data_IF_697351232366
#
_entry.id   IF_697351232366
#
_cell.length_a   1.000
_cell.length_b   1.000
_cell.length_c   1.000
_cell.angle_alpha   90.00
_cell.angle_beta   90.00
_cell.angle_gamma   90.00
#
_symmetry.space_group_name_H-M   'P 1'
#
loop_
_entity.id
_entity.type
_entity.pdbx_description
1 polymer ?
#
# COMPACT_ATOMS: atom_id res chain seq x y z
N UNK A 1 60.33 7.13 -35.31
CA UNK A 1 59.04 6.03 -34.83
C UNK A 1 58.73 6.06 -33.40
N UNK A 2 58.45 7.16 -32.92
CA UNK A 2 57.75 6.77 -31.20
C UNK A 2 56.50 6.60 -30.90
N UNK A 3 56.13 5.67 -30.26
CA UNK A 3 54.51 5.34 -29.81
C UNK A 3 54.53 6.48 -28.57
N UNK A 4 54.00 7.33 -27.92
CA UNK A 4 53.46 7.69 -27.57
C UNK A 4 52.07 7.13 -26.65
N UNK A 5 52.55 6.61 -25.37
CA UNK A 5 51.39 5.65 -24.65
C UNK A 5 50.29 6.64 -23.43
N UNK A 6 49.09 7.14 -24.67
CA UNK A 6 48.30 7.73 -23.72
C UNK A 6 48.03 6.52 -22.31
N UNK A 7 48.23 6.97 -20.96
CA UNK A 7 47.76 6.13 -19.80
C UNK A 7 45.78 6.83 -19.86
N UNK A 8 45.49 5.97 -19.84
CA UNK A 8 43.60 6.39 -19.47
C UNK A 8 43.44 5.86 -18.22
N UNK A 9 43.90 7.05 -17.02
CA UNK A 9 42.94 7.29 -15.62
C UNK A 9 41.77 6.69 -15.67
N UNK A 10 41.39 5.99 -15.13
CA UNK A 10 39.59 5.63 -14.83
C UNK A 10 40.10 5.74 -13.68
N UNK A 11 39.13 7.29 -13.55
CA UNK A 11 38.83 7.70 -12.15
C UNK A 11 37.27 7.15 -11.54
N UNK A 12 37.34 6.83 -10.48
CA UNK A 12 36.19 6.17 -9.82
C UNK A 12 35.44 7.19 -9.27
N UNK A 13 34.41 7.45 -10.10
CA UNK A 13 33.70 8.44 -9.37
C UNK A 13 32.73 8.04 -8.01
N UNK A 14 33.05 8.38 -6.81
CA UNK A 14 32.58 7.91 -5.99
C UNK A 14 31.24 8.06 -5.39
N UNK A 15 30.62 7.48 -4.51
CA UNK A 15 29.25 7.18 -4.33
C UNK A 15 28.57 8.90 -4.29
N UNK A 16 27.77 9.80 -4.61
CA UNK A 16 27.27 11.14 -4.73
C UNK A 16 26.39 10.93 -3.43
N UNK A 17 26.59 11.46 -2.12
CA UNK A 17 26.20 11.29 -0.67
C UNK A 17 25.16 12.25 -0.65
N UNK A 18 23.99 11.94 0.01
CA UNK A 18 22.93 13.09 0.05
C UNK A 18 23.58 14.53 0.60
N UNK A 19 23.02 15.79 -0.51
CA UNK A 19 23.76 16.80 -0.14
C UNK A 19 23.72 17.36 0.99
N UNK A 20 24.31 17.53 2.12
CA UNK A 20 24.03 18.57 3.05
C UNK A 20 23.35 19.47 2.96
N UNK A 21 22.02 19.92 3.49
CA UNK A 21 21.23 21.03 3.02
C UNK A 21 21.92 22.21 4.14
N UNK A 22 22.41 22.95 4.01
CA UNK A 22 22.81 23.94 5.11
C UNK A 22 21.36 24.77 5.90
N UNK A 23 20.47 24.73 4.59
CA UNK A 23 19.09 25.29 5.04
C UNK A 23 18.28 24.04 4.62
N UNK A 24 17.11 24.59 5.30
CA UNK A 24 15.77 23.52 4.86
C UNK A 24 15.22 24.58 3.98
N UNK A 25 13.56 24.29 3.43
CA UNK A 25 12.94 25.06 2.46
C UNK A 25 11.51 24.22 2.80
N UNK A 26 10.53 25.70 2.80
CA UNK A 26 9.42 24.54 3.03
C UNK A 26 8.91 24.91 1.63
N UNK A 27 7.60 23.97 1.49
CA UNK A 27 6.98 24.22 -0.11
C UNK A 27 6.52 25.64 -0.62
N UNK A 28 6.16 26.22 0.30
CA UNK A 28 5.54 27.59 0.18
C UNK A 28 6.91 28.56 -0.45
N UNK A 29 8.19 28.10 0.08
CA UNK A 29 9.06 29.09 -0.69
C UNK A 29 9.42 28.85 -1.74
N UNK A 30 9.12 27.40 -2.56
CA UNK A 30 9.67 27.25 -3.62
C UNK A 30 8.21 27.88 -4.87
N UNK A 31 6.93 27.72 -4.09
CA UNK A 31 5.50 28.44 -4.91
C UNK A 31 5.94 29.54 -4.98
N UNK A 32 6.42 30.31 -3.93
CA UNK A 32 6.90 31.72 -4.10
C UNK A 32 7.40 32.28 -5.55
N UNK A 33 8.65 31.19 -5.66
CA UNK A 33 9.88 31.37 -7.32
C UNK A 33 9.55 30.98 -7.93
N UNK A 34 8.34 30.06 -7.64
CA UNK A 34 7.64 29.63 -9.10
C UNK A 34 6.91 30.62 -9.94
N UNK A 35 6.19 30.95 -8.74
CA UNK A 35 5.19 32.26 -8.96
C UNK A 35 5.71 33.45 -9.95
N UNK A 36 6.85 33.65 -9.21
CA UNK A 36 7.75 34.89 -9.51
C UNK A 36 8.31 34.68 -10.90
N UNK A 37 9.08 33.06 -11.47
CA UNK A 37 9.29 33.03 -12.58
C UNK A 37 8.20 33.20 -13.44
N UNK A 38 7.31 32.26 -13.49
CA UNK A 38 6.04 32.49 -14.39
C UNK A 38 5.56 34.06 -14.45
N UNK A 39 5.41 35.14 -13.43
CA UNK A 39 5.96 36.57 -13.59
C UNK A 39 6.60 37.57 -14.57
N UNK A 40 7.85 36.63 -14.09
CA UNK A 40 8.92 37.13 -15.18
C UNK A 40 8.87 36.39 -16.22
N UNK A 41 8.51 35.68 -16.92
CA UNK A 41 8.12 35.08 -18.33
C UNK A 41 7.33 35.83 -19.18
N UNK A 42 6.22 36.06 -18.49
CA UNK A 42 5.23 36.74 -19.07
C UNK A 42 5.37 38.23 -19.11
N UNK A 43 6.43 39.28 -18.69
CA UNK A 43 6.84 40.34 -18.65
C UNK A 43 7.79 40.40 -19.41
N UNK A 44 8.61 39.03 -19.72
CA UNK A 44 10.00 39.25 -21.23
C UNK A 44 11.06 39.59 -19.74
N UNK A 45 11.18 39.56 -18.87
CA UNK A 45 12.36 39.65 -17.99
C UNK A 45 13.25 38.58 -17.88
N UNK A 46 14.04 38.15 -18.23
CA UNK A 46 14.76 37.43 -18.84
C UNK A 46 15.92 37.03 -18.12
N UNK A 47 16.06 37.68 -17.26
CA UNK A 47 17.56 37.60 -16.17
C UNK A 47 16.96 37.00 -14.90
N UNK A 48 15.45 37.51 -14.61
CA UNK A 48 14.48 37.38 -13.15
C UNK A 48 14.02 35.95 -13.51
N UNK A 49 13.29 35.86 -14.56
CA UNK A 49 13.21 34.32 -15.29
C UNK A 49 14.21 33.23 -14.82
N UNK A 50 15.60 33.38 -15.28
CA UNK A 50 16.57 32.76 -15.20
C UNK A 50 16.86 32.32 -13.37
N UNK A 51 16.92 33.79 -12.88
CA UNK A 51 17.35 33.98 -11.59
C UNK A 51 16.46 33.15 -10.59
N UNK A 52 14.55 33.30 -10.96
CA UNK A 52 13.50 32.49 -10.40
C UNK A 52 14.00 31.40 -10.25
N UNK A 53 14.48 30.64 -11.76
CA UNK A 53 14.38 29.00 -11.70
C UNK A 53 15.66 28.62 -11.54
N UNK A 54 16.16 29.12 -11.60
CA UNK A 54 17.96 28.75 -10.83
C UNK A 54 17.95 28.41 -9.54
N UNK A 55 16.81 29.69 -8.73
CA UNK A 55 16.70 29.25 -6.75
C UNK A 55 15.86 28.47 -7.25
N UNK A 56 14.71 28.20 -7.69
CA UNK A 56 13.67 27.11 -7.59
C UNK A 56 14.17 25.53 -7.56
N UNK A 57 15.23 25.69 -8.34
CA UNK A 57 16.57 24.16 -9.20
C UNK A 57 17.22 23.86 -7.69
N UNK A 58 17.88 24.72 -7.04
CA UNK A 58 19.00 24.73 -5.83
C UNK A 58 18.12 24.29 -4.52
N UNK A 59 16.56 24.90 -4.69
CA UNK A 59 16.34 24.58 -3.19
C UNK A 59 15.09 23.40 -3.30
N UNK A 60 14.98 22.74 -4.29
CA UNK A 60 13.99 21.55 -4.59
C UNK A 60 14.84 20.29 -3.55
N UNK A 61 16.00 19.79 -3.91
CA UNK A 61 16.45 18.56 -2.66
C UNK A 61 16.18 19.05 -1.12
N UNK A 62 16.32 20.38 -1.12
CA UNK A 62 16.30 20.67 0.17
C UNK A 62 15.00 21.14 0.80
N UNK A 63 13.90 20.34 0.35
CA UNK A 63 12.50 20.73 0.67
C UNK A 63 12.34 19.47 1.98
N UNK A 64 12.02 20.04 3.34
CA UNK A 64 11.76 19.47 4.22
C UNK A 64 10.26 19.15 4.14
N UNK A 65 9.37 19.28 3.46
CA UNK A 65 7.72 19.10 3.40
C UNK A 65 7.72 18.11 1.80
N UNK A 66 6.17 17.64 2.49
CA UNK A 66 5.83 16.59 1.03
C UNK A 66 5.43 17.69 -0.04
N UNK A 67 6.20 17.89 -1.17
CA UNK A 67 5.80 18.14 -2.31
C UNK A 67 4.34 17.83 -2.98
N UNK A 68 3.55 18.97 -3.13
CA UNK A 68 2.00 18.83 -3.36
C UNK A 68 2.06 18.27 -4.60
N UNK A 69 1.31 17.17 -5.39
CA UNK A 69 1.20 17.47 -7.07
C UNK A 69 1.01 18.39 -7.89
N UNK A 70 0.19 19.50 -7.94
CA UNK A 70 -0.10 21.19 -8.23
C UNK A 70 1.27 21.26 -8.19
N UNK A 71 2.45 21.84 -7.51
CA UNK A 71 3.33 22.14 -7.56
C UNK A 71 4.52 21.87 -7.97
N UNK A 72 4.55 20.14 -8.00
CA UNK A 72 5.60 19.69 -9.32
C UNK A 72 5.04 19.22 -10.11
N UNK A 73 3.95 19.98 -10.77
CA UNK A 73 3.63 20.39 -12.44
C UNK A 73 3.94 21.48 -12.76
N UNK A 74 3.86 22.21 -12.11
CA UNK A 74 3.79 23.62 -12.11
C UNK A 74 5.88 23.71 -12.33
N UNK A 75 6.58 23.18 -10.58
CA UNK A 75 8.14 22.66 -11.30
C UNK A 75 8.42 22.51 -12.62
N UNK A 76 7.99 21.23 -13.11
CA UNK A 76 7.88 20.91 -14.25
C UNK A 76 7.81 21.77 -15.63
N UNK A 77 6.60 22.28 -15.47
CA UNK A 77 6.67 23.45 -16.71
C UNK A 77 7.24 24.66 -16.81
N UNK A 78 7.78 25.43 -15.58
CA UNK A 78 8.47 26.41 -15.43
C UNK A 78 10.12 26.20 -16.12
N UNK A 79 10.53 24.88 -15.41
CA UNK A 79 11.62 24.15 -15.97
C UNK A 79 11.55 23.97 -17.68
N UNK A 80 10.43 23.19 -18.30
CA UNK A 80 10.25 23.60 -19.24
C UNK A 80 10.46 24.57 -19.89
N UNK A 81 9.74 25.62 -19.96
CA UNK A 81 10.03 26.87 -20.08
C UNK A 81 11.46 27.41 -20.00
N UNK A 82 12.38 27.14 -19.79
CA UNK A 82 13.72 27.25 -19.20
C UNK A 82 14.65 26.84 -20.17
N UNK A 83 14.46 25.62 -20.00
CA UNK A 83 14.91 24.84 -21.08
C UNK A 83 14.40 25.13 -22.65
N UNK A 84 13.27 25.41 -22.77
CA UNK A 84 13.14 25.91 -24.14
C UNK A 84 13.93 27.29 -24.59
N UNK A 85 14.14 27.97 -23.88
CA UNK A 85 14.79 29.41 -23.48
C UNK A 85 16.36 29.19 -23.77
N UNK A 86 16.84 28.47 -23.31
CA UNK A 86 18.33 27.70 -23.21
C UNK A 86 18.56 26.95 -24.64
N UNK A 87 17.36 27.22 -25.78
CA UNK A 87 17.33 26.26 -26.93
C UNK A 87 17.59 24.74 -26.53
N UNK A 88 17.60 24.15 -25.35
CA UNK A 88 17.34 22.89 -25.15
C UNK A 88 15.95 22.33 -25.39
N UNK A 89 15.82 21.63 -26.22
CA UNK A 89 14.10 21.72 -27.08
C UNK A 89 13.99 20.11 -26.28
N UNK A 90 14.90 19.43 -26.41
CA UNK A 90 14.63 17.65 -26.00
C UNK A 90 14.33 17.71 -24.29
N UNK A 91 15.09 18.64 -23.63
CA UNK A 91 14.62 18.60 -22.49
C UNK A 91 13.47 19.34 -21.89
N UNK A 92 13.03 19.97 -22.88
CA UNK A 92 12.08 21.17 -22.37
C UNK A 92 10.87 20.33 -22.69
N UNK A 93 11.31 19.25 -23.68
CA UNK A 93 9.87 18.73 -24.05
C UNK A 93 9.52 17.18 -22.81
N UNK A 94 10.57 16.93 -22.31
CA UNK A 94 10.46 15.75 -21.65
C UNK A 94 10.47 16.42 -20.11
N UNK A 95 10.30 17.50 -19.86
CA UNK A 95 10.04 18.13 -19.00
C UNK A 95 8.79 18.61 -18.98
N UNK A 96 8.26 19.00 -19.77
CA UNK A 96 7.22 19.19 -20.37
C UNK A 96 5.71 18.03 -20.36
N UNK A 97 6.39 17.03 -20.71
CA UNK A 97 6.04 15.40 -20.36
C UNK A 97 5.90 15.59 -18.91
N UNK A 98 6.80 15.39 -17.89
CA UNK A 98 6.70 15.24 -16.60
C UNK A 98 5.28 15.87 -16.47
N UNK A 99 5.34 17.27 -16.40
CA UNK A 99 3.93 18.40 -16.03
C UNK A 99 2.45 17.87 -16.48
N UNK A 100 2.34 17.10 -17.60
CA UNK A 100 1.04 16.96 -18.17
C UNK A 100 1.14 15.45 -17.93
N UNK A 101 1.63 14.66 -17.41
CA UNK A 101 1.84 13.35 -16.82
C UNK A 101 0.89 13.50 -15.71
N UNK A 102 1.09 14.60 -14.66
CA UNK A 102 0.07 15.06 -13.54
C UNK A 102 -0.46 16.14 -13.75
N UNK A 103 -0.56 16.78 -14.57
CA UNK A 103 -1.65 17.45 -14.91
C UNK A 103 -2.36 17.69 -16.58
N UNK A 104 -3.02 16.90 -16.96
CA UNK A 104 -3.28 16.71 -18.15
C UNK A 104 -4.32 17.35 -18.92
N UNK A 105 -4.76 18.24 -18.09
CA UNK A 105 -6.06 19.26 -18.28
C UNK A 105 -5.46 20.51 -18.47
N UNK A 106 -3.89 20.87 -17.53
CA UNK A 106 -3.58 22.11 -17.88
C UNK A 106 -3.52 22.58 -19.53
N UNK A 107 -3.34 24.02 -19.62
CA UNK A 107 -3.59 25.02 -20.66
C UNK A 107 -2.54 26.25 -20.16
N UNK A 108 -1.48 26.75 -20.65
CA UNK A 108 -0.81 27.70 -20.19
C UNK A 108 -1.91 28.95 -20.78
N UNK A 109 -1.53 29.69 -20.10
CA UNK A 109 -2.67 30.96 -20.17
C UNK A 109 -2.26 31.63 -21.17
N UNK A 110 -3.07 32.75 -22.00
CA UNK A 110 -2.75 32.97 -23.45
C UNK A 110 -1.98 34.25 -23.48
N UNK A 111 -1.85 34.90 -21.74
CA UNK A 111 -0.96 36.06 -21.41
C UNK A 111 0.22 35.25 -21.02
N UNK A 112 0.98 34.39 -21.18
CA UNK A 112 2.21 33.98 -20.70
C UNK A 112 2.90 33.21 -21.69
N UNK A 113 1.63 32.05 -22.43
CA UNK A 113 1.94 31.98 -23.82
C UNK A 113 1.14 32.05 -25.36
N UNK A 114 1.31 33.16 -25.35
CA UNK A 114 0.12 33.20 -26.51
C UNK A 114 -0.15 32.22 -27.77
N UNK A 115 -1.17 32.13 -28.32
CA UNK A 115 -1.59 31.29 -29.53
C UNK A 115 -0.59 31.43 -30.48
N UNK A 116 -0.25 30.18 -31.12
CA UNK A 116 0.84 29.86 -32.02
C UNK A 116 2.45 30.41 -31.78
N UNK A 117 2.37 30.15 -30.18
CA UNK A 117 3.83 30.09 -29.75
C UNK A 117 4.59 28.92 -29.97
N UNK A 118 6.01 28.71 -30.37
CA UNK A 118 6.49 27.29 -30.45
C UNK A 118 6.40 26.55 -29.54
N UNK A 119 6.39 26.99 -27.77
CA UNK A 119 6.30 26.47 -27.05
C UNK A 119 5.25 25.55 -26.80
N UNK A 120 3.78 25.99 -27.19
CA UNK A 120 2.80 25.19 -27.49
C UNK A 120 2.87 23.98 -27.88
N UNK A 121 3.74 24.18 -29.53
CA UNK A 121 3.80 22.77 -30.36
C UNK A 121 4.78 21.65 -29.65
N UNK A 122 5.67 22.11 -28.82
CA UNK A 122 6.72 21.47 -27.72
C UNK A 122 6.34 20.50 -26.43
N UNK A 123 5.07 21.41 -26.15
CA UNK A 123 4.70 21.41 -25.05
C UNK A 123 3.53 20.06 -25.13
N UNK A 124 2.92 19.89 -26.40
CA UNK A 124 2.38 18.47 -26.52
C UNK A 124 3.19 17.64 -27.18
N UNK A 125 4.35 17.27 -27.72
CA UNK A 125 5.61 16.69 -28.56
C UNK A 125 5.23 15.40 -28.36
N UNK A 126 5.15 14.94 -26.50
CA UNK A 126 5.71 13.74 -26.65
C UNK A 126 4.50 12.85 -25.71
N UNK A 127 4.14 11.81 -26.29
CA UNK A 127 2.89 11.25 -25.58
C UNK A 127 2.85 11.00 -24.08
N UNK A 128 2.74 11.08 -23.19
CA UNK A 128 2.39 10.61 -21.88
C UNK A 128 1.89 9.54 -21.30
N UNK A 129 0.56 8.92 -22.99
CA UNK A 129 -0.09 7.67 -22.22
C UNK A 129 0.55 6.44 -22.87
N UNK A 130 1.58 6.74 -23.83
CA UNK A 130 2.42 5.47 -24.17
C UNK A 130 3.79 5.28 -23.34
N UNK A 131 4.09 6.29 -22.08
CA UNK A 131 4.94 5.82 -21.28
C UNK A 131 5.37 4.71 -20.35
N UNK A 132 6.79 4.59 -20.32
CA UNK A 132 6.70 3.49 -19.57
C UNK A 132 7.28 3.33 -18.13
N UNK A 133 7.11 2.85 -16.91
CA UNK A 133 6.99 2.22 -15.57
C UNK A 133 8.28 1.86 -15.33
N UNK A 134 9.29 2.26 -14.30
CA UNK A 134 9.79 1.18 -13.88
C UNK A 134 8.91 1.06 -12.26
N UNK A 135 9.04 -0.24 -12.22
CA UNK A 135 8.47 -0.64 -10.70
C UNK A 135 9.58 -0.54 -10.22
N UNK A 136 9.65 -0.15 -7.97
CA UNK A 136 10.37 0.20 -7.27
C UNK A 136 9.97 -1.00 -6.05
N UNK A 137 10.98 -1.36 -5.23
CA UNK A 137 10.99 -2.23 -3.98
C UNK A 137 9.95 -1.09 -2.72
N UNK A 138 9.31 -2.05 -2.39
CA UNK A 138 8.57 -1.20 -0.75
C UNK A 138 9.20 -0.64 -0.02
N UNK A 139 9.52 0.17 0.29
CA UNK A 139 9.91 1.10 1.46
C UNK A 139 9.63 0.84 2.73
N UNK A 140 10.73 0.96 4.12
CA UNK A 140 10.51 0.70 4.83
C UNK A 140 9.44 1.93 5.40
N UNK A 141 9.71 3.21 5.04
CA UNK A 141 8.78 4.53 5.18
C UNK A 141 7.87 4.52 4.07
N UNK A 142 8.13 6.02 3.34
CA UNK A 142 7.36 6.09 1.98
C UNK A 142 8.23 7.05 1.13
N UNK A 143 7.99 6.51 0.02
CA UNK A 143 8.14 7.33 -1.17
C UNK A 143 7.12 7.72 -2.21
N UNK A 144 7.28 8.85 -2.91
CA UNK A 144 6.75 9.60 -4.07
C UNK A 144 7.33 10.14 -4.92
N UNK A 145 6.37 9.79 -5.96
CA UNK A 145 6.98 10.62 -7.36
C UNK A 145 5.97 11.58 -7.83
N UNK A 146 6.09 13.12 -8.07
CA UNK A 146 5.69 13.68 -8.00
C UNK A 146 4.37 14.44 -7.32
N UNK A 147 4.70 14.16 -6.05
CA UNK A 147 3.86 13.94 -5.39
C UNK A 147 2.62 12.75 -4.86
N UNK A 148 2.55 11.77 -5.89
CA UNK A 148 1.71 10.58 -5.57
C UNK A 148 2.20 10.10 -5.07
N UNK A 149 1.70 8.93 -3.67
CA UNK A 149 2.11 7.81 -3.46
C UNK A 149 2.07 6.81 -4.08
N UNK A 150 2.99 5.98 -4.78
CA UNK A 150 3.45 5.47 -5.93
C UNK A 150 4.78 4.72 -5.54
N UNK A 151 4.94 3.42 -6.29
CA UNK A 151 5.79 2.36 -6.20
C UNK A 151 6.44 1.86 -7.54
N UNK A 152 6.24 3.24 -8.84
CA UNK A 152 6.65 3.49 -9.85
C UNK A 152 6.41 4.66 -10.12
N UNK A 153 7.87 4.34 -10.74
CA UNK A 153 8.40 5.95 -11.74
C UNK A 153 8.31 5.86 -12.98
N UNK A 154 8.31 6.72 -13.69
CA UNK A 154 8.63 6.80 -15.23
C UNK A 154 9.74 6.64 -15.61
N UNK A 155 10.27 6.48 -16.79
CA UNK A 155 11.29 6.38 -16.75
C UNK A 155 11.77 7.21 -18.34
N UNK A 156 10.80 7.76 -19.34
CA UNK A 156 11.09 8.07 -20.48
C UNK A 156 10.91 10.15 -20.22
N UNK A 157 10.77 10.68 -18.97
CA UNK A 157 10.50 11.71 -18.46
C UNK A 157 11.05 12.09 -17.17
N UNK A 158 11.71 13.03 -16.69
CA UNK A 158 11.77 13.37 -15.30
C UNK A 158 10.68 13.29 -14.48
N UNK A 159 11.08 12.86 -13.06
CA UNK A 159 10.02 13.01 -11.93
C UNK A 159 11.44 13.65 -10.67
N UNK A 160 9.70 13.92 -9.61
CA UNK A 160 10.79 14.34 -8.76
C UNK A 160 10.32 13.25 -7.54
N UNK A 161 11.23 12.47 -7.01
CA UNK A 161 11.36 11.41 -6.23
C UNK A 161 11.48 12.13 -4.55
N UNK A 162 10.48 12.16 -3.50
CA UNK A 162 10.88 12.06 -2.01
C UNK A 162 10.70 10.81 -1.30
N UNK A 163 12.05 10.65 -0.65
CA UNK A 163 12.12 9.83 0.27
C UNK A 163 11.50 10.12 1.76
N UNK A 164 10.55 8.89 2.50
CA UNK A 164 10.20 9.68 3.60
C UNK A 164 10.43 8.25 4.65
N UNK A 165 10.81 8.78 5.74
CA UNK A 165 10.79 7.94 7.21
C UNK A 165 9.85 7.41 7.78
N UNK A 166 9.78 6.40 8.57
CA UNK A 166 8.94 5.69 9.12
C UNK A 166 7.53 7.21 9.90
N UNK A 167 7.95 7.65 10.51
CA UNK A 167 7.44 9.12 10.88
C UNK A 167 7.15 10.38 9.93
N UNK A 168 6.67 9.26 8.63
CA UNK A 168 6.64 10.42 7.71
C UNK A 168 7.07 11.49 7.68
N UNK A 169 8.40 12.22 7.85
CA UNK A 169 9.38 13.31 7.42
C UNK A 169 9.94 12.98 6.45
N UNK A 170 10.16 14.30 5.51
CA UNK A 170 10.68 13.73 4.39
C UNK A 170 12.49 13.71 4.51
N UNK A 171 13.52 12.73 4.01
CA UNK A 171 14.15 13.02 4.04
C UNK A 171 15.06 13.27 3.31
N UNK A 172 14.76 13.12 1.83
CA UNK A 172 15.31 13.50 0.51
C UNK A 172 14.17 13.66 -0.12
N UNK A 173 14.69 14.60 -1.61
CA UNK A 173 14.26 15.22 -2.29
C UNK A 173 15.02 14.85 -3.99
N UNK A 174 14.90 14.24 -4.48
CA UNK A 174 15.85 14.25 -5.69
C UNK A 174 15.11 14.81 -7.30
N UNK A 175 15.30 15.29 -7.89
CA UNK A 175 15.20 15.42 -9.59
C UNK A 175 15.86 14.73 -10.51
N UNK A 176 14.84 13.16 -10.75
CA UNK A 176 15.33 12.33 -11.61
C UNK A 176 15.40 12.62 -12.93
N UNK A 177 16.21 12.68 -13.83
CA UNK A 177 15.69 12.87 -15.46
C UNK A 177 16.03 11.28 -15.52
N UNK A 178 15.39 11.08 -17.25
CA UNK A 178 15.55 9.32 -17.77
C UNK A 178 16.77 9.10 -18.02
N UNK A 179 17.03 7.68 -16.98
CA UNK A 179 18.06 6.56 -17.06
C UNK A 179 18.74 6.93 -15.61
N UNK A 180 18.48 8.12 -15.07
CA UNK A 180 19.12 8.69 -13.91
C UNK A 180 18.80 7.52 -12.81
N UNK A 181 20.03 6.75 -12.10
CA UNK A 181 19.60 5.74 -11.32
C UNK A 181 18.83 6.59 -9.87
N UNK A 182 17.93 4.84 -9.33
CA UNK A 182 16.75 5.47 -8.65
C UNK A 182 17.99 5.92 -6.83
N UNK A 183 17.46 6.44 -6.24
CA UNK A 183 19.29 6.53 -5.09
C UNK A 183 18.22 5.58 -3.86
N UNK A 184 19.34 5.36 -3.29
CA UNK A 184 19.15 4.06 -2.49
C UNK A 184 18.23 4.44 -1.06
N UNK A 185 17.40 3.58 -0.62
CA UNK A 185 16.38 3.93 0.12
C UNK A 185 16.34 2.67 1.13
N UNK A 186 15.59 2.59 2.28
CA UNK A 186 15.79 1.53 3.17
C UNK A 186 14.48 0.83 2.51
N UNK A 187 14.42 -0.82 2.03
CA UNK A 187 13.62 -1.12 1.38
C UNK A 187 12.70 -2.07 2.18
N UNK A 188 11.43 -2.22 2.79
CA UNK A 188 11.12 -3.34 3.39
C UNK A 188 11.52 -4.58 3.84
N UNK A 189 12.09 -5.58 4.20
CA UNK A 189 12.33 -6.90 4.19
C UNK A 189 10.80 -7.08 4.50
N UNK A 190 9.89 -7.57 3.55
CA UNK A 190 9.16 -8.59 3.61
C UNK A 190 9.17 -9.80 3.93
N UNK A 191 8.96 -10.18 5.62
CA UNK A 191 9.62 -11.68 5.69
C UNK A 191 8.68 -12.65 5.27
N UNK A 192 8.74 -14.21 4.95
CA UNK A 192 7.44 -14.87 4.79
C UNK A 192 6.44 -14.97 5.99
N UNK A 193 6.87 -14.44 7.28
CA UNK A 193 5.85 -14.49 8.00
C UNK A 193 4.67 -13.51 7.86
N UNK A 194 4.98 -12.06 7.12
CA UNK A 194 4.37 -11.36 6.98
C UNK A 194 3.41 -11.54 5.37
N UNK A 195 3.68 -12.41 4.75
CA UNK A 195 2.80 -13.13 3.84
C UNK A 195 1.77 -14.26 4.46
N UNK A 196 2.03 -14.78 5.12
CA UNK A 196 0.79 -15.38 5.77
C UNK A 196 0.24 -14.60 6.51
N UNK A 197 -1.29 -14.33 5.68
CA UNK A 197 -2.58 -13.77 6.64
C UNK A 197 -2.88 -14.64 7.64
N UNK A 198 -2.49 -13.55 8.69
CA UNK A 198 -3.15 -14.07 9.89
C UNK A 198 -4.38 -15.12 9.43
N UNK A 199 -4.21 -16.43 10.08
CA UNK A 199 -5.16 -17.07 10.29
C UNK A 199 -5.59 -16.25 10.64
N UNK A 200 -7.38 -16.00 10.33
CA UNK A 200 -8.78 -15.19 10.82
C UNK A 200 -8.41 -16.17 11.66
N UNK A 201 -8.83 -16.49 13.04
CA UNK A 201 -9.38 -17.64 13.85
C UNK A 201 -10.17 -17.04 13.95
N UNK A 202 -11.54 -18.11 13.45
CA UNK A 202 -13.42 -17.68 12.84
C UNK A 202 -14.16 -17.38 14.23
N UNK A 203 -13.91 -16.08 14.63
CA UNK A 203 -14.72 -15.62 16.08
C UNK A 203 -16.27 -15.70 15.72
N UNK A 204 -16.54 -17.15 15.56
CA UNK A 204 -18.04 -17.38 15.04
C UNK A 204 -18.31 -17.38 16.77
N UNK A 205 -19.37 -16.82 17.75
CA UNK A 205 -19.43 -16.98 18.62
C UNK A 205 -20.68 -17.80 18.40
N UNK A 206 -20.43 -18.62 19.94
CA UNK A 206 -20.95 -19.77 19.88
C UNK A 206 -22.70 -19.71 19.89
N UNK A 207 -23.00 -20.44 18.80
CA UNK A 207 -24.89 -20.18 18.96
C UNK A 207 -25.29 -20.74 19.93
N UNK A 208 -26.09 -19.76 20.85
CA UNK A 208 -26.80 -20.08 22.38
C UNK A 208 -27.79 -21.14 21.86
N UNK A 209 -28.11 -21.33 20.93
CA UNK A 209 -29.55 -22.65 21.00
C UNK A 209 -28.47 -23.97 20.79
N UNK A 210 -27.97 -23.88 19.75
CA UNK A 210 -27.51 -25.20 19.50
C UNK A 210 -27.06 -25.49 20.85
N UNK A 211 -26.06 -24.97 21.73
CA UNK A 211 -25.59 -25.32 23.20
C UNK A 211 -26.70 -25.57 24.01
N UNK A 212 -27.57 -25.16 24.25
CA UNK A 212 -29.42 -25.01 24.73
C UNK A 212 -29.85 -26.92 24.17
N UNK A 213 -29.74 -26.79 23.30
CA UNK A 213 -30.24 -27.81 23.10
C UNK A 213 -29.05 -29.21 23.15
N UNK A 214 -27.79 -29.40 22.96
CA UNK A 214 -27.36 -30.21 23.63
C UNK A 214 -27.09 -30.03 24.92
N UNK A 215 -27.37 -29.45 25.64
CA UNK A 215 -27.80 -29.47 27.33
C UNK A 215 -28.92 -30.50 27.46
N UNK A 216 -29.97 -29.66 26.91
CA UNK A 216 -31.09 -30.65 26.75
C UNK A 216 -31.35 -31.91 26.76
N UNK A 217 -30.71 -32.31 25.26
CA UNK A 217 -30.58 -33.70 25.26
C UNK A 217 -29.63 -34.51 25.89
N UNK A 218 -28.66 -34.20 27.07
CA UNK A 218 -28.02 -34.43 27.86
C UNK A 218 -28.66 -34.72 29.03
N UNK A 219 -29.68 -33.59 29.37
CA UNK A 219 -30.09 -33.93 30.77
C UNK A 219 -31.35 -35.17 30.64
N UNK A 220 -31.85 -35.45 29.50
CA UNK A 220 -32.87 -36.46 29.37
C UNK A 220 -32.15 -37.62 28.64
N UNK A 221 -31.00 -37.57 28.04
CA UNK A 221 -30.41 -39.33 28.61
C UNK A 221 -30.03 -39.69 29.95
N UNK A 222 -29.52 -38.69 30.76
CA UNK A 222 -29.12 -38.97 32.01
C UNK A 222 -30.47 -39.39 33.06
N UNK A 223 -31.34 -38.51 32.56
CA UNK A 223 -32.53 -38.94 33.27
C UNK A 223 -33.27 -40.41 32.79
N UNK A 224 -33.35 -40.54 31.40
CA UNK A 224 -33.25 -42.10 30.98
C UNK A 224 -32.87 -43.21 31.65
N UNK A 225 -31.43 -42.88 31.42
CA UNK A 225 -30.21 -44.06 31.89
C UNK A 225 -30.55 -43.82 33.70
N UNK A 226 -30.68 -42.85 34.01
CA UNK A 226 -31.15 -43.29 36.40
C UNK A 226 -32.27 -44.29 35.81
N UNK A 227 -33.42 -43.20 35.57
CA UNK A 227 -34.96 -44.30 35.46
C UNK A 227 -34.36 -45.83 35.09
N UNK A 228 -33.40 -46.43 34.46
CA UNK A 228 -33.13 -47.50 33.87
C UNK A 228 -32.60 -48.45 35.16
N UNK A 229 -31.22 -47.25 36.06
CA UNK A 229 -30.88 -48.38 36.74
C UNK A 229 -31.56 -48.79 37.89
N UNK A 230 -32.58 -47.62 38.29
CA UNK A 230 -33.10 -47.97 39.36
C UNK A 230 -34.26 -48.91 38.75
N UNK A 231 -35.02 -49.11 37.32
CA UNK A 231 -35.54 -50.37 36.79
C UNK A 231 -34.75 -51.44 37.70
N UNK A 232 -33.71 -51.63 36.90
CA UNK A 232 -32.77 -52.86 37.16
C UNK A 232 -32.99 -53.02 38.87
N UNK A 233 -32.61 -52.37 39.38
CA UNK A 233 -32.96 -52.68 41.05
C UNK A 233 -33.69 -53.59 41.67
N UNK A 234 -35.10 -52.82 40.76
CA UNK A 234 -36.10 -52.98 41.23
C UNK A 234 -36.38 -54.92 40.38
N UNK A 235 -35.96 -55.12 39.75
CA UNK A 235 -35.74 -56.54 39.16
C UNK A 235 -34.69 -57.42 40.11
N UNK A 236 -33.73 -57.27 40.32
CA UNK A 236 -32.88 -57.64 41.32
C UNK A 236 -33.06 -57.74 42.66
N UNK A 237 -34.06 -57.79 43.29
CA UNK A 237 -34.89 -57.39 44.54
C UNK A 237 -35.35 -58.77 44.53
N UNK A 238 -35.05 -59.61 46.09
CA UNK A 238 -35.21 -61.73 45.63
C UNK A 238 -36.40 -61.97 45.97
N UNK A 239 -37.72 -60.45 46.37
CA UNK A 239 -39.22 -60.80 46.65
C UNK A 239 -39.74 -60.30 45.78
N UNK A 240 -39.61 -60.16 44.42
CA UNK A 240 -40.05 -59.62 43.11
C UNK A 240 -40.72 -60.69 42.89
N UNK A 241 -42.09 -60.48 42.53
CA UNK A 241 -43.45 -61.46 42.01
C UNK A 241 -42.97 -62.04 40.80
N UNK A 242 -42.97 -63.18 40.24
CA UNK A 242 -42.56 -63.93 39.32
C UNK A 242 -43.50 -63.31 38.27
N UNK A 243 -44.46 -63.37 38.06
CA UNK A 243 -45.55 -62.80 36.98
C UNK A 243 -44.87 -61.40 36.74
N UNK A 244 -44.02 -60.21 37.56
CA UNK A 244 -44.19 -59.29 37.06
C UNK A 244 -42.16 -59.47 36.47
N UNK A 245 -41.47 -60.13 36.47
CA UNK A 245 -39.95 -60.50 35.91
C UNK A 245 -39.95 -59.90 34.19
N UNK A 246 -41.10 -60.52 33.58
CA UNK A 246 -41.05 -59.92 32.11
C UNK A 246 -41.82 -58.85 31.53
N UNK A 247 -42.50 -57.59 32.34
CA UNK A 247 -42.82 -56.49 32.27
C UNK A 247 -41.78 -55.72 32.94
N UNK A 248 -40.76 -56.09 33.41
CA UNK A 248 -40.08 -55.03 34.56
C UNK A 248 -38.77 -55.57 32.81
N UNK A 249 -38.39 -56.43 32.64
CA UNK A 249 -37.09 -56.78 31.63
C UNK A 249 -37.63 -55.91 30.71
N UNK A 250 -38.68 -56.43 30.31
CA UNK A 250 -39.16 -55.37 28.67
C UNK A 250 -39.06 -53.74 28.93
N UNK A 251 -39.16 -53.26 30.04
CA UNK A 251 -39.54 -52.05 30.73
C UNK A 251 -37.51 -51.48 30.46
N UNK A 252 -36.97 -52.46 31.14
CA UNK A 252 -35.80 -52.18 31.35
C UNK A 252 -34.77 -52.00 30.24
N UNK A 253 -35.36 -52.69 29.13
CA UNK A 253 -34.77 -53.24 28.34
C UNK A 253 -35.36 -51.81 26.90
N UNK A 254 -36.50 -51.09 27.09
CA UNK A 254 -37.02 -50.19 26.54
C UNK A 254 -36.00 -49.32 26.73
N UNK A 255 -36.13 -48.82 28.16
CA UNK A 255 -35.39 -47.53 28.60
C UNK A 255 -33.75 -47.46 28.23
N UNK A 256 -32.79 -48.58 27.82
CA UNK A 256 -31.42 -48.99 28.05
C UNK A 256 -31.50 -48.58 26.37
N UNK A 257 -32.51 -49.12 25.31
CA UNK A 257 -32.97 -48.67 24.05
C UNK A 257 -32.66 -47.31 23.59
N UNK A 258 -33.54 -46.73 24.40
CA UNK A 258 -33.93 -44.84 24.35
C UNK A 258 -32.71 -44.35 24.89
N UNK A 259 -32.21 -44.51 26.28
CA UNK A 259 -30.52 -44.00 26.38
C UNK A 259 -30.03 -44.09 25.14
N UNK A 260 -29.38 -45.06 24.29
CA UNK A 260 -28.71 -45.17 23.14
C UNK A 260 -29.05 -43.95 22.63
N UNK A 261 -30.39 -43.91 21.76
CA UNK A 261 -30.98 -43.72 20.87
C UNK A 261 -30.84 -41.91 20.92
N UNK A 262 -31.00 -41.98 22.52
CA UNK A 262 -30.77 -40.26 23.07
C UNK A 262 -29.16 -39.91 23.05
N UNK A 263 -28.12 -41.32 23.69
CA UNK A 263 -26.91 -40.34 23.92
C UNK A 263 -26.07 -40.23 22.41
N UNK A 264 -26.75 -40.95 21.45
CA UNK A 264 -25.84 -40.78 19.97
C UNK A 264 -26.50 -39.67 19.55
N UNK A 265 -27.64 -38.96 19.57
CA UNK A 265 -28.20 -37.76 19.40
C UNK A 265 -27.59 -36.57 19.67
N UNK A 266 -27.28 -36.76 21.18
CA UNK A 266 -26.39 -35.66 21.96
C UNK A 266 -24.94 -35.75 21.51
N UNK A 267 -24.24 -36.88 21.15
CA UNK A 267 -23.02 -36.49 20.51
C UNK A 267 -22.88 -36.05 19.54
N UNK A 268 -23.55 -36.47 18.38
CA UNK A 268 -24.06 -36.42 17.00
C UNK A 268 -24.04 -34.52 16.49
N UNK A 269 -24.83 -33.61 18.11
CA UNK A 269 -24.94 -32.76 17.92
C UNK A 269 -24.29 -31.82 18.88
N UNK A 270 -23.15 -32.52 19.62
CA UNK A 270 -21.97 -31.79 20.43
C UNK A 270 -20.85 -31.86 19.65
N UNK A 271 -20.88 -33.06 18.55
CA UNK A 271 -19.37 -32.59 17.40
C UNK A 271 -19.78 -31.83 16.77
N UNK A 272 -21.19 -32.01 15.96
CA UNK A 272 -22.08 -30.77 14.76
C UNK A 272 -21.28 -29.27 15.49
N UNK A 273 -21.60 -29.01 16.51
CA UNK A 273 -21.61 -27.98 17.33
C UNK A 273 -20.32 -27.47 17.24
N UNK A 274 -19.46 -28.17 17.78
CA UNK A 274 -17.81 -28.29 17.61
C UNK A 274 -17.54 -27.71 16.28
N UNK A 275 -17.76 -28.73 14.91
CA UNK A 275 -17.23 -28.42 14.36
C UNK A 275 -17.78 -27.34 13.29
N UNK A 276 -19.06 -26.81 13.59
CA UNK A 276 -19.08 -25.83 13.23
C UNK A 276 -18.78 -24.45 13.58
N UNK A 277 -17.97 -24.27 15.18
CA UNK A 277 -17.23 -23.27 15.38
C UNK A 277 -15.91 -23.17 15.61
N UNK A 278 -15.62 -23.88 14.73
CA UNK A 278 -13.77 -24.18 14.01
C UNK A 278 -13.99 -24.10 12.55
N UNK A 279 -14.77 -23.94 12.06
CA UNK A 279 -14.93 -23.44 10.38
C UNK A 279 -15.22 -22.06 9.98
#
# INVERSE_FOLDING_TARGET
MGWTALSLTIGLAGPVYAQECPKTYQTNELRVLLEDAEAAFGRLQLDAFNAATTQAAEILPCLSEPLPRPLAATFHRTRGLRLFVERDIEGARLSFAAARSIEPAYRFPTDLVPEGNPVLQEYGAVDVEAGTWLPLPEPEGRVTFDGRDELSRPVDWPTIMQIFDIAGQVQQTVYLQPGDPTPEYNIRVITLRDRIPPLLEPNIPPNPRLLAGAGGAALVAGGLYTAAVLSRRAFDDDGTDTDLIDPLRARTNGLVVATWVGGTAAVALGAGAFFVARW
#
